data_IF_202542041541
#
_entry.id   IF_202542041541
#
_cell.length_a   1.000
_cell.length_b   1.000
_cell.length_c   1.000
_cell.angle_alpha   90.00
_cell.angle_beta   90.00
_cell.angle_gamma   90.00
#
_symmetry.space_group_name_H-M   'P 1'
#
loop_
_entity.id
_entity.type
_entity.pdbx_description
1 polymer ?
#
# COMPACT_ATOMS: atom_id res chain seq x y z
N UNK A 1 3.31 3.26 15.15
CA UNK A 1 4.07 3.76 13.86
C UNK A 1 3.98 3.08 12.62
N UNK A 2 3.67 3.57 11.65
CA UNK A 2 3.38 3.33 9.89
C UNK A 2 4.47 3.83 9.41
N UNK A 3 5.18 2.63 8.42
CA UNK A 3 6.38 2.80 7.80
C UNK A 3 6.00 2.30 6.46
N UNK A 4 5.70 3.29 5.57
CA UNK A 4 5.14 2.88 4.12
C UNK A 4 6.68 2.35 2.84
N UNK A 5 6.32 1.50 2.26
CA UNK A 5 7.61 1.05 1.27
C UNK A 5 6.71 1.05 -0.36
N UNK A 6 7.59 2.59 -1.02
CA UNK A 6 7.00 2.52 -2.56
C UNK A 6 8.28 2.56 -3.70
N UNK A 7 7.63 2.26 -4.92
CA UNK A 7 8.51 1.72 -5.87
C UNK A 7 7.83 1.23 -6.68
N UNK A 8 8.45 0.81 -7.53
CA UNK A 8 8.08 -0.09 -9.20
C UNK A 8 8.23 -1.57 -8.54
N UNK A 9 7.53 -2.46 -9.48
CA UNK A 9 8.01 -3.94 -9.30
C UNK A 9 8.95 -4.38 -9.28
N UNK A 10 9.65 -4.93 -8.65
CA UNK A 10 11.31 -5.55 -8.69
C UNK A 10 11.93 -4.44 -8.32
N UNK A 11 11.57 -3.45 -7.35
CA UNK A 11 12.38 -2.28 -6.85
C UNK A 11 13.31 -3.27 -5.30
N UNK A 12 12.86 -4.40 -5.35
CA UNK A 12 13.55 -4.67 -3.69
C UNK A 12 12.52 -4.14 -2.58
N UNK A 13 11.54 -3.64 -2.66
CA UNK A 13 10.30 -3.33 -1.52
C UNK A 13 10.56 -4.48 -0.58
N UNK A 14 10.53 -5.94 -1.13
CA UNK A 14 10.10 -6.88 -0.31
C UNK A 14 11.46 -7.44 0.31
N UNK A 15 11.85 -7.44 -0.01
CA UNK A 15 13.78 -7.73 0.46
C UNK A 15 13.74 -6.51 1.80
N UNK A 16 13.76 -5.04 1.40
CA UNK A 16 13.93 -3.88 2.33
C UNK A 16 12.51 -4.11 3.59
N UNK A 17 11.55 -4.49 3.79
CA UNK A 17 10.44 -4.73 4.42
C UNK A 17 11.23 -5.70 4.97
N UNK A 18 11.50 -7.15 4.58
CA UNK A 18 12.19 -8.52 5.48
C UNK A 18 13.48 -8.07 6.07
N UNK A 19 14.09 -6.86 5.71
CA UNK A 19 15.47 -6.28 6.39
C UNK A 19 15.06 -5.53 7.75
N UNK A 20 13.76 -5.16 7.27
CA UNK A 20 13.47 -3.91 8.50
C UNK A 20 12.54 -5.20 9.57
N UNK A 21 11.63 -5.96 9.15
CA UNK A 21 11.04 -6.63 10.10
C UNK A 21 12.31 -7.97 10.87
N UNK A 22 12.95 -8.23 10.14
CA UNK A 22 14.35 -8.80 11.08
C UNK A 22 14.97 -7.75 12.29
N UNK A 23 15.07 -6.98 12.03
CA UNK A 23 15.71 -5.68 13.07
C UNK A 23 15.34 -5.49 13.67
N UNK A 24 13.53 -5.47 13.87
CA UNK A 24 12.10 -5.08 14.42
C UNK A 24 12.37 -6.26 15.72
N UNK A 25 12.30 -7.44 15.00
CA UNK A 25 12.35 -8.43 15.99
C UNK A 25 13.57 -8.86 16.45
N UNK A 26 14.36 -9.11 16.22
CA UNK A 26 16.12 -8.80 16.77
C UNK A 26 15.86 -7.91 18.02
N UNK A 27 15.08 -6.75 17.82
CA UNK A 27 15.11 -5.43 18.60
C UNK A 27 13.91 -5.69 20.06
N UNK A 28 13.19 -7.32 19.43
CA UNK A 28 11.87 -7.68 20.36
C UNK A 28 11.11 -6.36 20.47
N UNK A 29 10.65 -5.37 19.51
CA UNK A 29 9.57 -4.48 18.36
C UNK A 29 8.45 -5.31 18.07
N UNK A 30 7.59 -4.83 18.74
CA UNK A 30 6.06 -6.02 17.56
C UNK A 30 5.70 -4.95 16.61
N UNK A 31 5.70 -6.03 15.81
CA UNK A 31 5.28 -5.63 14.14
C UNK A 31 4.30 -6.25 14.07
N UNK A 32 3.46 -5.53 12.15
CA UNK A 32 2.65 -6.44 11.15
C UNK A 32 3.20 -6.15 9.81
N UNK A 33 3.52 -6.91 9.10
CA UNK A 33 3.34 -6.47 7.66
C UNK A 33 2.09 -6.62 6.67
N UNK A 34 1.55 -5.87 5.86
CA UNK A 34 0.55 -5.33 5.47
C UNK A 34 0.96 -5.16 3.93
N UNK A 35 0.07 -5.36 2.75
CA UNK A 35 0.97 -5.33 1.57
C UNK A 35 -0.97 -4.53 1.26
N UNK A 36 -1.05 -3.50 0.11
CA UNK A 36 -1.95 -3.18 -0.77
C UNK A 36 -1.89 -3.02 -2.20
N UNK A 37 -2.66 -3.64 -2.89
CA UNK A 37 -4.15 -4.31 -2.39
C UNK A 37 -3.70 -5.23 -1.83
N UNK A 38 -4.65 -5.80 -0.86
CA UNK A 38 -4.85 -7.59 -0.37
C UNK A 38 -4.70 -6.86 1.07
N UNK A 39 -4.14 -7.95 2.20
CA UNK A 39 -3.61 -7.91 3.55
C UNK A 39 -5.00 -8.55 4.69
N UNK A 40 -6.40 -7.69 4.84
CA UNK A 40 -7.57 -8.88 5.36
C UNK A 40 -7.84 -9.48 4.13
N UNK A 41 -8.97 -9.99 5.22
CA UNK A 41 -9.43 -10.89 4.57
C UNK A 41 -10.30 -10.52 3.33
N UNK A 42 -10.98 -9.55 3.46
CA UNK A 42 -11.79 -8.96 2.30
C UNK A 42 -10.38 -8.28 1.46
N UNK A 43 -10.15 -7.75 1.84
CA UNK A 43 -8.90 -7.10 0.83
C UNK A 43 -8.11 -8.03 -0.30
N UNK A 44 -8.11 -9.03 0.27
CA UNK A 44 -7.69 -10.16 -0.23
C UNK A 44 -8.37 -10.60 -1.65
N UNK A 45 -9.93 -11.33 -1.11
CA UNK A 45 -11.01 -10.90 -2.03
C UNK A 45 -10.87 -9.93 -3.08
N UNK A 46 -10.77 -8.74 -2.68
CA UNK A 46 -10.47 -7.66 -3.70
C UNK A 46 -9.62 -7.65 -4.47
N UNK A 47 -8.12 -7.61 -3.84
CA UNK A 47 -7.48 -8.32 -4.56
C UNK A 47 -7.36 -9.33 -5.78
N UNK A 48 -7.95 -10.27 -5.34
CA UNK A 48 -8.29 -11.23 -6.62
C UNK A 48 -8.79 -10.62 -7.35
N UNK A 49 -9.55 -9.56 -7.57
CA UNK A 49 -10.59 -9.21 -8.56
C UNK A 49 -9.83 -7.78 -9.49
N UNK A 50 -9.17 -7.46 -8.87
CA UNK A 50 -8.26 -6.39 -9.23
C UNK A 50 -7.44 -7.03 -10.16
N UNK A 51 -6.28 -8.06 -9.52
CA UNK A 51 -5.37 -8.80 -10.75
C UNK A 51 -5.64 -10.21 -11.29
N UNK A 52 -7.42 -10.20 -11.24
CA UNK A 52 -7.83 -11.22 -12.53
C UNK A 52 -7.94 -10.09 -14.40
N UNK A 53 -6.84 -10.72 -14.71
CA UNK A 53 -6.70 -10.30 -16.17
C UNK A 53 -7.69 -10.74 -17.24
N UNK A 54 -8.70 -11.27 -16.69
CA UNK A 54 -10.23 -11.16 -17.32
C UNK A 54 -11.25 -9.96 -17.12
N UNK A 55 -10.82 -9.51 -15.86
CA UNK A 55 -10.89 -8.14 -15.44
C UNK A 55 -11.11 -6.86 -16.60
N UNK A 56 -11.85 -6.17 -17.01
CA UNK A 56 -11.60 -5.09 -17.76
C UNK A 56 -12.55 -3.68 -17.06
N UNK A 57 -12.01 -3.77 -15.64
CA UNK A 57 -12.13 -2.47 -14.41
C UNK A 57 -12.27 -0.98 -15.91
N UNK A 58 -13.20 -0.32 -15.58
CA UNK A 58 -12.63 1.17 -16.30
C UNK A 58 -12.04 1.60 -15.18
N UNK A 59 -11.33 2.93 -15.07
CA UNK A 59 -10.36 3.56 -14.16
C UNK A 59 -10.96 3.74 -12.82
N UNK A 60 -12.16 4.50 -13.28
CA UNK A 60 -13.11 4.85 -11.52
C UNK A 60 -13.40 3.22 -10.99
N UNK A 61 -13.87 2.52 -11.48
CA UNK A 61 -14.09 1.09 -10.62
C UNK A 61 -12.35 0.90 -9.73
N UNK A 62 -11.81 0.71 -11.02
CA UNK A 62 -10.34 0.40 -10.35
C UNK A 62 -9.89 1.23 -9.18
N UNK A 63 -9.86 2.62 -9.18
CA UNK A 63 -9.59 3.29 -8.26
C UNK A 63 -10.51 2.91 -6.91
N UNK A 64 -11.61 2.70 -6.93
CA UNK A 64 -12.89 2.39 -6.21
C UNK A 64 -12.27 0.87 -5.57
N UNK A 65 -12.31 -0.35 -6.33
CA UNK A 65 -11.68 -1.35 -5.81
C UNK A 65 -10.61 -1.17 -4.90
N UNK A 66 -9.43 -0.66 -5.38
CA UNK A 66 -8.00 0.12 -4.50
C UNK A 66 -8.32 0.54 -3.03
N UNK A 67 -9.04 1.58 -3.11
CA UNK A 67 -9.81 2.74 -2.19
C UNK A 67 -10.21 1.37 -0.83
N UNK A 68 -11.29 0.71 -1.74
CA UNK A 68 -12.04 -0.16 -0.96
C UNK A 68 -11.06 -1.31 -0.04
N UNK A 69 -10.35 -2.04 -0.67
CA UNK A 69 -9.44 -2.72 -0.43
C UNK A 69 -8.36 -1.94 0.93
N UNK A 70 -8.20 -0.75 0.77
CA UNK A 70 -7.30 0.10 1.34
C UNK A 70 -8.31 0.28 2.65
N UNK A 71 -9.83 1.03 2.64
CA UNK A 71 -11.04 0.78 3.73
C UNK A 71 -10.85 -0.33 4.85
N UNK A 72 -10.63 -1.77 4.25
CA UNK A 72 -11.14 -3.01 4.76
C UNK A 72 -9.62 -2.84 5.67
N UNK A 73 -8.53 -2.53 5.07
CA UNK A 73 -7.23 -2.67 6.01
C UNK A 73 -7.12 -1.71 6.81
N UNK A 74 -7.33 -0.68 7.04
CA UNK A 74 -7.85 0.34 7.61
C UNK A 74 -8.32 0.04 8.83
N UNK A 75 -9.81 -0.53 8.48
CA UNK A 75 -10.77 -0.84 10.13
C UNK A 75 -10.10 -2.12 10.55
N UNK A 76 -9.56 -3.06 10.30
CA UNK A 76 -9.63 -4.66 10.28
C UNK A 76 -8.26 -4.48 10.99
N UNK A 77 -7.19 -3.68 10.48
CA UNK A 77 -6.06 -4.12 10.89
C UNK A 77 -5.49 -3.14 11.18
N UNK A 78 -5.41 -1.79 10.47
CA UNK A 78 -4.18 -0.63 10.78
C UNK A 78 -4.85 0.03 11.97
N UNK A 79 -6.18 0.05 12.53
CA UNK A 79 -6.43 0.64 13.25
C UNK A 79 -6.42 -0.11 14.85
N UNK A 80 -6.35 -1.08 14.87
CA UNK A 80 -6.65 -2.41 15.95
C UNK A 80 -5.08 -2.29 16.25
N UNK A 81 -3.87 -2.00 15.55
CA UNK A 81 -2.66 -2.18 15.73
C UNK A 81 -1.97 -0.53 15.50
N UNK A 82 -2.25 0.64 15.41
CA UNK A 82 -2.17 1.65 15.27
C UNK A 82 -2.02 2.21 16.90
N UNK A 83 -0.16 2.93 17.16
CA UNK A 83 -0.19 3.22 18.58
C UNK A 83 0.66 2.07 19.05
N UNK A 84 0.06 0.83 18.66
CA UNK A 84 0.50 -0.61 19.37
C UNK A 84 1.77 -1.02 19.27
N UNK A 85 2.40 -0.78 18.03
CA UNK A 85 2.88 -2.20 16.84
C UNK A 85 3.59 -1.02 15.67
N UNK A 86 4.27 -1.56 15.10
CA UNK A 86 5.05 -0.86 13.94
C UNK A 86 4.47 -1.55 12.85
N UNK A 87 3.46 -0.61 11.64
CA UNK A 87 3.06 -1.10 10.77
C UNK A 87 4.14 -0.96 9.72
N UNK A 88 4.49 -1.95 9.08
CA UNK A 88 4.66 -2.38 7.31
C UNK A 88 3.93 -2.55 6.63
N UNK A 89 4.26 -1.11 5.61
CA UNK A 89 3.23 -1.69 4.38
C UNK A 89 3.65 -1.77 3.48
N UNK A 90 3.66 -2.73 2.35
CA UNK A 90 4.24 -2.54 0.54
C UNK A 90 3.09 -1.78 0.35
N UNK A 91 3.54 -0.82 -0.28
CA UNK A 91 2.61 -0.15 -1.01
C UNK A 91 1.24 0.59 -0.79
N UNK A 92 1.03 1.95 -0.66
CA UNK A 92 -0.03 2.79 -0.01
C UNK A 92 -0.55 3.97 -0.91
N UNK A 93 -0.57 4.37 -0.39
CA UNK A 93 -1.55 6.43 -1.02
C UNK A 93 -0.46 6.64 -2.84
N UNK A 94 0.61 6.85 -2.34
CA UNK A 94 1.92 7.04 -2.90
C UNK A 94 1.59 6.01 -4.45
N UNK A 95 1.73 4.75 -3.90
CA UNK A 95 1.24 3.67 -5.30
C UNK A 95 0.04 4.41 -6.24
N UNK A 96 -1.44 4.85 -5.22
CA UNK A 96 -1.98 5.27 -5.91
C UNK A 96 -2.47 6.60 -6.66
N UNK A 97 -1.61 7.28 -6.06
CA UNK A 97 -1.56 8.45 -7.23
C UNK A 97 -0.53 7.97 -8.22
N UNK A 98 0.58 7.53 -8.16
CA UNK A 98 1.21 6.69 -9.53
C UNK A 98 0.63 6.04 -10.48
N UNK A 99 -0.28 5.42 -10.12
CA UNK A 99 -1.07 4.61 -10.96
C UNK A 99 -2.75 4.83 -11.99
N UNK A 100 -3.42 6.06 -11.02
CA UNK A 100 -4.78 6.61 -10.71
C UNK A 100 -4.65 7.46 -11.23
N UNK A 101 -3.65 8.38 -10.64
CA UNK A 101 -3.65 9.68 -11.66
C UNK A 101 -2.41 9.81 -12.56
N UNK A 102 -1.06 9.39 -12.44
CA UNK A 102 -0.23 9.09 -13.81
C UNK A 102 -0.47 8.33 -14.37
N UNK A 103 -1.04 6.90 -14.72
CA UNK A 103 -1.09 6.60 -15.33
C UNK A 103 -2.45 6.06 -15.96
N UNK A 104 -3.71 6.55 -15.42
CA UNK A 104 -5.39 6.28 -15.54
C UNK A 104 -5.79 8.09 -15.98
N UNK A 105 -5.16 9.00 -15.47
CA UNK A 105 -5.69 10.27 -15.37
C UNK A 105 -6.94 10.71 -14.63
N UNK A 106 -7.05 9.67 -13.35
CA UNK A 106 -7.91 10.72 -12.67
C UNK A 106 -7.26 11.56 -12.09
N UNK A 107 -8.29 12.24 -11.65
CA UNK A 107 -7.90 13.69 -10.97
C UNK A 107 -7.48 13.59 -9.68
N UNK A 108 -6.31 14.10 -9.54
CA UNK A 108 -5.11 14.26 -8.01
C UNK A 108 -6.25 14.59 -6.87
N UNK A 109 -6.87 15.70 -7.04
CA UNK A 109 -7.71 16.07 -6.03
C UNK A 109 -8.36 15.02 -5.34
N UNK A 110 -9.20 14.09 -6.34
CA UNK A 110 -10.48 12.98 -5.87
C UNK A 110 -9.68 11.96 -5.38
N UNK A 111 -8.30 11.86 -5.40
CA UNK A 111 -7.79 10.84 -5.14
C UNK A 111 -7.01 11.34 -3.30
N UNK A 112 -6.29 12.22 -3.45
CA UNK A 112 -6.24 12.57 -2.40
C UNK A 112 -7.32 13.17 -1.05
N UNK A 113 -8.64 13.83 -1.51
CA UNK A 113 -9.74 13.59 -0.67
C UNK A 113 -10.32 12.19 -0.43
N UNK A 114 -10.93 11.20 -0.95
CA UNK A 114 -10.66 10.37 -0.34
C UNK A 114 -9.91 9.16 0.21
N UNK A 115 -8.42 9.47 -0.29
CA UNK A 115 -7.28 8.86 0.96
C UNK A 115 -7.19 9.76 2.07
N UNK A 116 -7.68 11.22 2.40
CA UNK A 116 -7.97 11.80 3.74
C UNK A 116 -9.21 11.51 4.21
N UNK A 117 -9.98 11.11 3.97
CA UNK A 117 -11.37 10.45 4.24
C UNK A 117 -11.36 9.71 4.38
N UNK A 118 -10.47 8.33 4.20
CA UNK A 118 -10.11 6.68 4.67
C UNK A 118 -9.28 6.83 5.92
N UNK A 119 -8.03 7.98 5.33
CA UNK A 119 -7.24 7.99 6.62
C UNK A 119 -7.89 8.88 7.73
N UNK A 120 -8.21 9.68 8.19
CA UNK A 120 -8.88 10.42 9.00
C UNK A 120 -7.52 10.93 10.01
N UNK A 121 -7.56 9.87 11.05
CA UNK A 121 -6.03 10.55 11.94
C UNK A 121 -5.06 9.48 12.03
N UNK A 122 -4.79 8.96 11.14
CA UNK A 122 -3.79 7.83 10.65
C UNK A 122 -2.70 8.98 9.81
N UNK A 123 -1.45 8.74 10.58
CA UNK A 123 -0.56 9.71 10.23
C UNK A 123 0.27 8.54 9.79
N UNK A 124 1.03 8.52 8.49
CA UNK A 124 2.44 8.04 8.67
C UNK A 124 3.37 8.31 8.93
N UNK A 125 4.31 7.94 9.19
CA UNK A 125 5.49 8.43 10.14
C UNK A 125 6.69 8.40 8.83
N UNK A 126 6.80 7.20 8.20
CA UNK A 126 7.76 7.32 7.06
C UNK A 126 7.33 6.21 6.09
N UNK A 127 8.04 7.03 5.02
CA UNK A 127 7.74 6.83 3.32
C UNK A 127 9.11 6.36 3.01
N UNK A 128 9.66 5.27 2.57
CA UNK A 128 10.63 4.94 1.52
C UNK A 128 10.34 4.45 0.36
N UNK A 129 11.03 5.39 -0.37
CA UNK A 129 11.00 5.21 -1.91
C UNK A 129 11.98 4.57 -2.82
N UNK A 130 11.90 3.51 -3.01
CA UNK A 130 12.59 2.60 -3.98
C UNK A 130 13.23 2.63 -5.21
N UNK A 131 14.16 3.51 -5.74
CA UNK A 131 14.46 4.19 -6.87
C UNK A 131 15.06 2.65 -7.28
N UNK A 132 15.29 2.36 -8.68
CA UNK A 132 15.88 1.32 -9.77
C UNK A 132 16.71 2.22 -10.46
N UNK A 133 17.51 2.17 -11.11
CA UNK A 133 17.96 2.67 -12.36
C UNK A 133 17.47 1.49 -13.59
N UNK A 134 17.15 2.48 -14.55
CA UNK A 134 16.37 1.70 -15.90
C UNK A 134 17.47 1.08 -16.25
N UNK A 135 18.17 0.75 -16.37
CA UNK A 135 19.50 -0.56 -17.05
C UNK A 135 19.38 -1.79 -15.80
N UNK A 136 18.94 -1.35 -15.20
CA UNK A 136 18.11 -3.11 -13.97
C UNK A 136 17.30 -3.20 -13.89
N UNK A 137 16.17 -2.85 -14.25
CA UNK A 137 15.13 -2.77 -14.97
C UNK A 137 14.64 -4.12 -15.74
N UNK A 138 15.67 -4.11 -16.87
CA UNK A 138 15.73 -5.22 -17.94
C UNK A 138 15.87 -6.68 -17.84
N UNK A 139 15.56 -7.24 -16.64
CA UNK A 139 16.14 -7.67 -16.05
C UNK A 139 15.45 -8.83 -15.72
#
# INVERSE_FOLDING_TARGET
MIITFEGIEGSGKSLHIDNVAKYLKKKKISFIKLREPGGSKNSEKIRKLILNNKSNFNKNTDLLLYLASRSENIEKIIIKNYKKKVILIDRFTDSTIAYQFYGMGINKKIIENLNRYLLKKIKINFTFLNIVNEKNLKK
#
